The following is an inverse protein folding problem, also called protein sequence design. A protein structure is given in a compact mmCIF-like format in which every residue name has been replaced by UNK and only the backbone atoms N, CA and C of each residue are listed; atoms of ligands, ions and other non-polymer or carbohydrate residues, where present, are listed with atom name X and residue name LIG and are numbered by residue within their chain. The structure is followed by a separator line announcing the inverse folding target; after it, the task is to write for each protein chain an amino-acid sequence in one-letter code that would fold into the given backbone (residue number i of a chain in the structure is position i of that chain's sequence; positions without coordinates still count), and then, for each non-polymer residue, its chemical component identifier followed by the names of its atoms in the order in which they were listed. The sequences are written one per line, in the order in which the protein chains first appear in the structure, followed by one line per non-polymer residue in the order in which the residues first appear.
data_IF_592110275059
#
_entry.id   IF_592110275059
#
_cell.length_a   1.000
_cell.length_b   1.000
_cell.length_c   1.000
_cell.angle_alpha   90.00
_cell.angle_beta   90.00
_cell.angle_gamma   90.00
#
_symmetry.space_group_name_H-M   'P 1'
#
loop_
_entity.id
_entity.type
_entity.pdbx_description
1 polymer ?
#
# COMPACT_ATOMS: atom_id res chain seq x y z
N UNK A 1 -8.71 -0.57 8.58
CA UNK A 1 -8.99 0.65 7.86
C UNK A 1 -10.30 0.30 8.12
N UNK A 2 -10.89 2.24 8.33
CA UNK A 2 -11.87 2.48 8.54
C UNK A 2 -13.36 3.02 7.83
N UNK A 3 -12.50 2.30 6.09
CA UNK A 3 -13.56 2.37 5.09
C UNK A 3 -12.93 1.40 4.37
N UNK A 4 -13.91 1.55 2.80
CA UNK A 4 -13.26 0.26 2.03
C UNK A 4 -11.84 0.34 1.70
N UNK A 5 -11.62 -1.95 1.31
CA UNK A 5 -10.55 -1.07 1.10
C UNK A 5 -10.95 -1.44 -0.67
N UNK A 6 -10.07 0.06 -1.17
CA UNK A 6 -10.06 -0.37 -2.84
C UNK A 6 -9.01 -1.56 -3.34
N UNK A 7 -8.02 -1.53 -2.69
CA UNK A 7 -6.59 -2.24 -3.55
C UNK A 7 -5.83 -2.86 -2.72
N UNK A 8 -5.42 -4.09 -3.32
CA UNK A 8 -4.85 -5.28 -2.88
C UNK A 8 -3.51 -5.52 -3.33
N UNK A 9 -2.07 -5.38 -2.93
CA UNK A 9 -0.74 -5.75 -3.38
C UNK A 9 0.06 -6.61 -2.91
N UNK A 10 0.67 -7.55 -3.31
CA UNK A 10 1.89 -8.33 -2.67
C UNK A 10 2.96 -8.08 -3.92
N UNK A 11 3.98 -7.40 -2.66
CA UNK A 11 5.56 -7.49 -3.42
C UNK A 11 6.18 -8.97 -3.44
N UNK A 12 6.70 -9.09 -4.77
CA UNK A 12 7.46 -10.39 -4.60
C UNK A 12 8.48 -10.79 -4.13
N UNK A 13 9.23 -9.54 -3.32
CA UNK A 13 10.43 -10.06 -2.02
C UNK A 13 11.17 -8.77 -2.08
N UNK A 14 10.93 -8.21 -0.52
CA UNK A 14 10.80 -9.32 0.12
C UNK A 14 9.20 -9.06 0.38
N UNK A 15 8.46 -9.89 1.08
CA UNK A 15 7.26 -10.77 0.83
C UNK A 15 6.44 -9.40 1.97
N UNK A 16 6.05 -8.43 1.13
CA UNK A 16 5.00 -7.47 1.54
C UNK A 16 3.91 -7.58 1.48
N UNK A 17 2.90 -7.33 2.38
CA UNK A 17 1.01 -6.94 1.61
C UNK A 17 1.13 -5.37 1.35
N UNK A 18 0.59 -4.76 0.77
CA UNK A 18 -0.03 -3.25 0.65
C UNK A 18 -1.72 -3.18 0.67
N UNK A 19 -2.54 -2.93 1.36
CA UNK A 19 -3.95 -2.35 1.06
C UNK A 19 -3.57 -1.12 1.18
N UNK A 20 -4.61 -0.24 0.45
CA UNK A 20 -5.02 0.75 0.18
C UNK A 20 -6.79 1.02 0.19
N UNK A 21 -7.24 2.10 0.91
CA UNK A 21 -8.56 2.04 1.54
C UNK A 21 -9.41 3.65 0.97
N UNK A 22 -10.56 3.75 1.19
CA UNK A 22 -11.16 5.06 1.11
C UNK A 22 -10.45 5.81 2.40
N UNK A 23 -10.42 5.31 3.51
CA UNK A 23 -9.98 6.13 4.53
C UNK A 23 -8.47 6.82 4.15
N UNK A 24 -8.04 6.67 2.94
CA UNK A 24 -6.61 7.44 2.50
C UNK A 24 -5.63 7.34 3.23
N UNK A 25 -5.45 5.61 3.81
CA UNK A 25 -4.49 4.97 4.40
C UNK A 25 -3.97 3.92 3.52
N UNK A 26 -2.61 3.81 3.56
CA UNK A 26 -2.25 2.62 2.73
C UNK A 26 -1.49 1.85 4.26
N UNK A 27 -1.77 1.14 4.48
CA UNK A 27 -1.29 -0.37 5.31
C UNK A 27 -0.35 -1.22 4.68
N UNK A 28 0.91 -1.14 5.47
CA UNK A 28 2.09 -1.78 4.88
C UNK A 28 2.03 -3.58 5.66
N UNK A 29 2.14 -4.40 5.50
CA UNK A 29 2.33 -5.85 5.60
C UNK A 29 3.58 -6.63 5.95
N UNK A 30 4.23 -7.13 6.96
CA UNK A 30 5.06 -8.39 7.00
C UNK A 30 4.32 -9.67 6.59
N UNK A 31 4.45 -9.87 5.51
CA UNK A 31 3.22 -11.42 5.15
C UNK A 31 4.31 -12.69 6.10
N UNK A 32 5.62 -12.71 6.26
CA UNK A 32 6.25 -13.46 6.76
C UNK A 32 6.19 -13.32 8.42
N UNK A 33 5.76 -12.31 9.01
CA UNK A 33 5.67 -12.03 10.43
C UNK A 33 4.06 -12.19 10.85
N UNK A 34 3.01 -13.07 9.59
CA UNK A 34 1.93 -13.06 10.05
C UNK A 34 1.17 -12.12 9.89
N UNK A 35 1.17 -11.25 8.68
CA UNK A 35 0.45 -9.80 8.13
C UNK A 35 0.46 -9.14 9.04
N UNK A 36 1.48 -8.63 10.24
CA UNK A 36 2.14 -7.48 11.01
C UNK A 36 1.70 -6.83 10.36
N UNK A 37 1.07 -5.43 10.66
CA UNK A 37 1.51 -3.91 10.29
C UNK A 37 2.92 -3.73 10.59
N UNK A 38 3.77 -3.47 9.36
CA UNK A 38 4.81 -2.99 9.72
C UNK A 38 5.11 -1.03 9.15
N UNK A 39 4.02 -0.77 8.45
CA UNK A 39 3.87 0.46 8.54
C UNK A 39 2.47 1.25 7.72
N UNK A 40 1.91 2.42 8.27
CA UNK A 40 0.78 2.98 8.03
C UNK A 40 1.32 4.14 7.20
N UNK A 41 0.94 4.74 6.05
CA UNK A 41 1.23 5.80 5.00
C UNK A 41 -0.36 6.38 5.09
N UNK A 42 0.13 7.86 5.50
CA UNK A 42 -1.19 8.89 5.50
C UNK A 42 -0.99 10.21 4.84
N UNK A 43 -0.45 10.11 3.67
CA UNK A 43 0.50 11.51 3.00
C UNK A 43 -0.87 11.43 1.63
N UNK A 44 -1.94 10.60 1.33
CA UNK A 44 -3.39 10.92 0.58
C UNK A 44 -3.92 11.62 1.19
N UNK A 45 -4.17 12.45 0.53
CA UNK A 45 -5.44 13.67 1.09
C UNK A 45 -6.87 12.97 0.96
N UNK A 46 -7.26 12.47 0.00
CA UNK A 46 -8.24 11.40 -0.50
C UNK A 46 -8.26 9.92 -0.71
N UNK A 47 -9.38 9.18 -1.18
CA UNK A 47 -9.38 7.62 -2.02
C UNK A 47 -7.96 7.55 -2.34
N UNK A 48 -7.53 6.13 -1.28
CA UNK A 48 -6.16 5.69 -2.31
C UNK A 48 -7.25 4.80 -3.64
N UNK A 49 -7.22 4.65 -4.76
CA UNK A 49 -7.53 3.84 -5.80
C UNK A 49 -6.94 2.75 -6.26
N UNK A 50 -5.43 2.52 -6.40
CA UNK A 50 -4.71 1.50 -6.54
C UNK A 50 -3.01 1.84 -5.86
N UNK A 51 -2.59 0.89 -5.43
CA UNK A 51 -1.31 0.66 -4.88
C UNK A 51 -0.67 -0.25 -5.75
N UNK A 52 0.75 -0.36 -6.44
CA UNK A 52 1.89 -0.99 -7.16
C UNK A 52 3.11 -1.36 -6.43
N UNK A 53 3.48 -2.59 -6.34
CA UNK A 53 5.22 -2.64 -5.99
C UNK A 53 6.20 -2.38 -7.19
N UNK A 54 7.02 -2.51 -7.30
CA UNK A 54 7.71 -1.89 -8.26
C UNK A 54 9.56 -2.06 -7.53
N UNK A 55 9.92 -4.21 -8.32
CA UNK A 55 10.75 -4.35 -7.99
C UNK A 55 11.92 -3.89 -9.49
N UNK A 56 12.86 -3.29 -9.09
CA UNK A 56 13.68 -2.67 -9.99
C UNK A 56 15.02 -2.79 -9.23
N UNK A 57 15.92 -3.07 -10.37
CA UNK A 57 17.47 -4.01 -9.47
C UNK A 57 18.15 -3.02 -8.16
N UNK A 58 17.79 -2.41 -7.74
CA UNK A 58 18.16 -1.31 -7.01
C UNK A 58 17.16 -1.46 -5.37
N UNK A 59 16.03 -1.82 -5.61
CA UNK A 59 15.62 -1.51 -3.75
C UNK A 59 13.79 -1.82 -4.26
N UNK A 60 13.04 -2.10 -3.69
CA UNK A 60 11.68 -2.46 -3.31
C UNK A 60 10.85 -1.03 -3.34
N UNK A 61 10.24 -0.76 -4.48
CA UNK A 61 9.37 0.83 -4.54
C UNK A 61 7.55 0.54 -4.72
N UNK A 62 7.60 1.68 -4.10
CA UNK A 62 5.97 1.59 -3.70
C UNK A 62 5.27 2.39 -4.62
N UNK A 63 4.52 2.39 -4.92
CA UNK A 63 3.80 3.42 -5.74
C UNK A 63 2.40 3.92 -5.56
N UNK A 64 1.17 5.07 -5.07
CA UNK A 64 0.02 4.14 -4.90
C UNK A 64 -0.65 5.93 -5.66
N UNK A 65 -1.57 5.63 -5.86
CA UNK A 65 -2.66 6.74 -6.31
C UNK A 65 -4.12 6.92 -6.16
N UNK A 66 -4.64 8.31 -5.98
CA UNK A 66 -5.94 8.58 -5.88
C UNK A 66 -6.76 9.07 -6.12
N UNK A 67 -7.87 9.89 -5.59
CA UNK A 67 -8.68 10.75 -5.74
C UNK A 67 -8.31 12.23 -5.73
N UNK A 68 -7.05 12.42 -4.71
CA UNK A 68 -6.38 13.49 -4.46
C UNK A 68 -5.77 14.06 -5.52
N UNK A 69 -5.01 13.36 -6.94
CA UNK A 69 -4.55 13.78 -8.19
C UNK A 69 -3.26 13.43 -7.61
N UNK A 70 -3.41 13.19 -7.13
CA UNK A 70 -1.30 12.35 -6.48
C UNK A 70 -1.21 11.02 -6.95
N UNK A 71 0.19 10.89 -6.98
CA UNK A 71 0.90 9.74 -7.16
C UNK A 71 2.14 9.25 -6.44
#
# INVERSE_FOLDING_TARGET
HDAEVLCLEYAPSPRLLASASRDRLVHVFHVDRGYQILQTLDEHSSSITAVRFLSSGSGLQMVSCGADKTI
#
